data_IF_168803103679
#
_entry.id   IF_168803103679
#
_cell.length_a   1.000
_cell.length_b   1.000
_cell.length_c   1.000
_cell.angle_alpha   90.00
_cell.angle_beta   90.00
_cell.angle_gamma   90.00
#
_symmetry.space_group_name_H-M   'P 1'
#
loop_
_entity.id
_entity.type
_entity.pdbx_description
1 polymer ?
#
# COMPACT_ATOMS: atom_id res chain seq x y z
N UNK A 1 19.05 14.90 17.47
CA UNK A 1 17.74 14.16 16.99
C UNK A 1 16.51 14.52 17.02
N UNK A 2 16.23 16.26 17.83
CA UNK A 2 15.15 17.04 17.65
C UNK A 2 15.30 17.56 15.71
N UNK A 3 16.47 17.60 14.76
CA UNK A 3 16.34 18.19 13.64
C UNK A 3 16.03 16.94 12.68
N UNK A 4 16.39 15.76 12.88
CA UNK A 4 15.60 14.79 12.49
C UNK A 4 14.19 14.56 12.28
N UNK A 5 14.11 14.84 13.35
CA UNK A 5 12.06 14.85 13.70
C UNK A 5 11.84 15.66 12.84
N UNK A 6 12.55 16.93 13.34
CA UNK A 6 11.64 18.49 12.38
C UNK A 6 11.39 18.23 11.28
N UNK A 7 12.77 17.41 10.68
CA UNK A 7 12.53 17.60 9.04
C UNK A 7 11.71 16.56 8.67
N UNK A 8 11.48 15.19 9.06
CA UNK A 8 10.58 14.70 8.60
C UNK A 8 9.03 14.91 9.05
N UNK A 9 8.93 15.68 9.77
CA UNK A 9 7.87 16.54 10.13
C UNK A 9 7.24 17.18 9.12
N UNK A 10 8.27 17.81 8.72
CA UNK A 10 8.25 19.01 7.67
C UNK A 10 7.73 18.37 6.60
N UNK A 11 8.81 17.36 6.43
CA UNK A 11 8.02 16.13 4.79
C UNK A 11 6.77 15.78 5.01
N UNK A 12 6.48 15.38 6.04
CA UNK A 12 5.34 14.63 6.20
C UNK A 12 3.94 15.99 5.37
N UNK A 13 4.19 17.44 6.13
CA UNK A 13 3.14 18.43 6.46
C UNK A 13 3.50 18.64 4.77
N UNK A 14 4.69 18.70 3.84
CA UNK A 14 4.50 19.15 2.78
C UNK A 14 3.84 18.43 1.86
N UNK A 15 3.49 17.39 2.21
CA UNK A 15 2.60 16.13 1.22
C UNK A 15 1.14 16.60 1.04
N UNK A 16 1.20 16.83 -0.12
CA UNK A 16 -0.37 17.34 -1.06
C UNK A 16 -1.54 16.28 -0.85
N UNK A 17 -2.75 16.48 -0.56
CA UNK A 17 -3.64 15.60 -0.88
C UNK A 17 -4.31 16.34 -2.26
N UNK A 18 -4.01 15.38 -3.33
CA UNK A 18 -4.36 15.85 -4.64
C UNK A 18 -5.53 14.95 -5.20
N UNK A 19 -6.15 14.78 -6.38
CA UNK A 19 -6.97 14.23 -6.74
C UNK A 19 -7.02 12.96 -7.00
N UNK A 20 -5.39 12.80 -7.37
CA UNK A 20 -5.60 11.13 -7.70
C UNK A 20 -5.39 10.17 -6.40
N UNK A 21 -4.85 10.95 -5.20
CA UNK A 21 -4.49 10.49 -4.20
C UNK A 21 -6.51 10.26 -3.45
N UNK A 22 -6.96 10.98 -3.54
CA UNK A 22 -8.37 10.95 -3.59
C UNK A 22 -8.91 10.02 -4.10
N UNK A 23 -8.99 9.49 -5.64
CA UNK A 23 -9.87 8.42 -6.21
C UNK A 23 -8.61 7.39 -5.55
N UNK A 24 -7.17 7.04 -5.25
CA UNK A 24 -6.69 5.88 -4.66
C UNK A 24 -7.53 5.61 -3.33
N UNK A 25 -7.93 6.29 -2.81
CA UNK A 25 -8.36 6.15 -1.50
C UNK A 25 -10.42 5.47 -1.71
N UNK A 26 -10.70 6.06 -2.42
CA UNK A 26 -12.02 6.09 -3.04
C UNK A 26 -12.22 4.53 -3.40
N UNK A 27 -11.31 3.92 -3.83
CA UNK A 27 -10.95 2.71 -4.88
C UNK A 27 -10.83 1.58 -3.85
N UNK A 28 -9.55 1.91 -2.90
CA UNK A 28 -9.93 0.87 -1.39
C UNK A 28 -11.41 1.02 -0.82
N UNK A 29 -11.89 2.17 -0.46
CA UNK A 29 -12.71 2.21 0.56
C UNK A 29 -13.74 1.53 -0.63
N UNK A 30 -13.95 1.26 -1.95
CA UNK A 30 -15.08 0.85 -2.58
C UNK A 30 -14.43 -0.92 -2.70
N UNK A 31 -13.75 -1.25 -2.52
CA UNK A 31 -13.14 -2.44 -2.64
C UNK A 31 -13.95 -3.51 -2.18
N UNK A 32 -14.79 -4.87 -2.83
CA UNK A 32 -15.50 -5.43 -2.09
C UNK A 32 -14.65 -7.09 -1.61
N UNK A 33 -13.60 -6.90 -2.31
CA UNK A 33 -12.87 -8.10 -1.63
C UNK A 33 -11.20 -7.61 -0.48
N UNK A 34 -10.30 -8.01 -0.94
CA UNK A 34 -9.25 -7.82 -0.09
C UNK A 34 -7.94 -6.71 -1.20
N UNK A 35 -7.66 -5.72 -0.25
CA UNK A 35 -6.45 -4.67 -0.67
C UNK A 35 -4.67 -5.91 -0.77
N UNK A 36 -4.77 -5.89 -1.87
CA UNK A 36 -3.32 -6.42 -2.16
C UNK A 36 -2.09 -5.47 -2.11
N UNK A 37 -0.97 -5.75 -1.31
CA UNK A 37 0.12 -4.50 -1.92
C UNK A 37 1.23 -5.78 -2.31
N UNK A 38 1.75 -4.63 -2.81
CA UNK A 38 3.09 -5.30 -3.81
C UNK A 38 5.00 -4.48 -3.76
N UNK A 39 5.74 -4.62 -3.37
CA UNK A 39 7.03 -3.80 -4.15
C UNK A 39 8.35 -4.57 -3.85
N UNK A 40 9.46 -4.15 -3.94
CA UNK A 40 10.21 -4.74 -4.51
C UNK A 40 11.66 -3.74 -3.15
N UNK A 41 12.47 -4.74 -2.18
CA UNK A 41 13.23 -3.69 -1.46
C UNK A 41 12.63 -3.26 -0.70
N UNK A 42 13.51 -1.50 -0.11
CA UNK A 42 12.30 -0.68 0.12
C UNK A 42 10.74 -0.35 0.60
N UNK A 43 10.73 -0.22 -1.11
CA UNK A 43 9.37 -0.08 -1.03
C UNK A 43 8.05 -1.33 -0.94
N UNK A 44 9.03 -2.72 -0.81
CA UNK A 44 8.17 -4.15 -0.22
C UNK A 44 8.36 -4.27 1.39
N UNK A 45 9.11 -3.33 1.31
CA UNK A 45 8.77 -3.19 3.29
C UNK A 45 7.71 -2.64 3.61
N UNK A 46 7.77 -1.29 2.72
CA UNK A 46 6.52 -0.24 3.29
C UNK A 46 5.42 -0.87 2.70
N UNK A 47 4.80 -1.64 1.88
CA UNK A 47 3.97 -2.28 1.00
C UNK A 47 3.48 -3.39 2.23
N UNK A 48 4.18 -4.09 2.93
CA UNK A 48 4.07 -5.05 3.83
C UNK A 48 3.84 -4.58 5.08
N UNK A 49 4.19 -3.37 5.66
CA UNK A 49 3.52 -2.34 6.53
C UNK A 49 2.28 -2.21 6.42
N UNK A 50 2.14 -1.82 5.18
CA UNK A 50 0.47 -1.17 4.30
C UNK A 50 -0.58 -1.84 4.83
N UNK A 51 0.44 -3.22 4.65
CA UNK A 51 -1.09 -4.24 4.62
C UNK A 51 -1.08 -4.55 5.95
N UNK A 52 -0.22 -5.35 6.89
CA UNK A 52 -0.09 -5.67 7.91
C UNK A 52 -1.04 -4.00 8.82
N UNK A 53 -0.96 -2.40 8.62
CA UNK A 53 -1.78 -1.46 9.49
C UNK A 53 -2.97 -1.47 8.49
N UNK A 54 -3.43 -1.77 7.26
CA UNK A 54 -4.96 -2.19 6.81
C UNK A 54 -5.33 -3.36 8.14
N UNK A 55 -5.06 -4.49 8.25
CA UNK A 55 -5.47 -5.61 8.84
C UNK A 55 -5.69 -5.51 10.13
N UNK A 56 -4.99 -4.47 10.64
CA UNK A 56 -4.84 -4.52 12.36
C UNK A 56 -6.27 -3.51 12.13
N UNK A 57 -6.64 -2.53 10.59
CA UNK A 57 -7.94 -1.66 11.18
C UNK A 57 -9.35 -2.17 10.29
N UNK A 58 -9.19 -3.73 10.24
CA UNK A 58 -10.21 -4.40 9.79
C UNK A 58 -10.66 -4.43 8.44
N UNK A 59 -9.53 -4.09 7.68
CA UNK A 59 -9.58 -4.15 6.42
C UNK A 59 -8.58 -4.97 5.65
N UNK A 60 -9.59 -6.35 5.09
CA UNK A 60 -8.75 -7.25 4.47
C UNK A 60 -7.60 -6.93 3.50
N UNK A 61 -6.18 -7.34 3.93
CA UNK A 61 -5.22 -6.99 2.75
C UNK A 61 -3.86 -7.71 3.15
N UNK A 62 -3.22 -8.08 2.13
CA UNK A 62 -2.26 -9.08 2.22
C UNK A 62 -0.47 -8.29 1.12
N UNK A 63 0.13 -8.72 1.60
CA UNK A 63 1.67 -8.32 0.40
C UNK A 63 1.65 -9.79 -0.14
N UNK A 64 2.09 -9.27 -1.90
CA UNK A 64 2.22 -10.43 -2.44
C UNK A 64 3.78 -9.90 -2.94
N UNK A 65 4.53 -10.46 -2.76
CA UNK A 65 6.22 -10.40 -3.56
C UNK A 65 5.96 -10.43 -5.35
N UNK A 66 6.11 -9.52 -5.96
CA UNK A 66 6.68 -9.54 -7.21
C UNK A 66 6.87 -11.12 -8.10
N UNK A 67 8.09 -11.77 -7.65
CA UNK A 67 8.73 -12.37 -7.94
C UNK A 67 7.69 -13.91 -7.84
N UNK A 68 6.58 -13.86 -6.60
CA UNK A 68 5.58 -14.75 -6.74
C UNK A 68 4.60 -14.71 -7.19
N UNK A 69 4.35 -13.98 -7.35
CA UNK A 69 3.20 -13.12 -8.68
C UNK A 69 3.51 -13.64 -9.89
N UNK A 70 5.09 -13.26 -10.39
CA UNK A 70 5.38 -13.92 -11.37
C UNK A 70 4.92 -15.45 -11.92
N UNK A 71 5.35 -16.13 -10.70
CA UNK A 71 5.37 -17.56 -10.71
C UNK A 71 3.71 -17.74 -10.46
N UNK A 72 3.16 -17.08 -10.41
CA UNK A 72 1.63 -18.34 -10.20
C UNK A 72 0.73 -17.55 -9.09
N UNK A 73 1.09 -16.69 -8.39
CA UNK A 73 0.08 -16.22 -7.23
C UNK A 73 -0.66 -15.14 -7.41
N UNK A 74 -0.77 -14.25 -9.18
CA UNK A 74 -1.71 -13.94 -9.61
C UNK A 74 -2.97 -14.53 -9.85
N UNK A 75 -3.16 -15.88 -9.36
CA UNK A 75 -4.32 -16.50 -9.33
C UNK A 75 -5.11 -16.13 -8.23
N UNK A 76 -4.42 -15.66 -7.07
CA UNK A 76 -4.86 -15.22 -5.81
C UNK A 76 -5.71 -13.76 -5.85
N UNK A 77 -5.67 -13.30 -6.72
CA UNK A 77 -6.15 -12.14 -7.19
C UNK A 77 -7.16 -12.47 -7.53
N UNK A 78 -8.22 -11.98 -7.06
CA UNK A 78 -10.10 -11.71 -7.80
C UNK A 78 -10.38 -10.96 -8.44
N UNK A 79 -11.28 -10.95 -9.20
CA UNK A 79 -12.10 -9.59 -9.36
C UNK A 79 -12.88 -8.15 -8.70
N UNK A 80 -12.92 -8.87 -7.21
CA UNK A 80 -13.45 -7.27 -6.57
C UNK A 80 -11.69 -7.23 -5.35
N UNK A 81 -10.28 -7.35 -5.74
CA UNK A 81 -9.79 -7.66 -4.97
C UNK A 81 -9.34 -6.12 -5.48
N UNK A 82 -8.02 -5.46 -4.87
CA UNK A 82 -7.65 -3.76 -5.47
C UNK A 82 -6.41 -4.21 -5.10
N UNK A 83 -5.30 -4.20 -5.85
CA UNK A 83 -3.72 -4.44 -6.40
C UNK A 83 -3.22 -3.38 -6.03
N UNK A 84 -2.20 -2.78 -5.11
CA UNK A 84 -1.64 -0.96 -5.16
C UNK A 84 0.48 -1.73 -5.11
N UNK A 85 0.58 -0.91 -6.28
CA UNK A 85 2.21 -1.43 -6.17
C UNK A 85 3.11 -0.02 -6.08
N UNK A 86 3.82 -0.12 -4.78
CA UNK A 86 4.85 0.45 -4.43
C UNK A 86 6.03 0.71 -4.88
N UNK A 87 6.42 1.66 -5.59
CA UNK A 87 7.94 1.98 -6.21
C UNK A 87 8.56 3.20 -5.99
N UNK A 88 9.91 2.93 -6.10
CA UNK A 88 10.44 4.02 -5.37
C UNK A 88 10.80 5.10 -6.90
#
# INVERSE_FOLDING_TARGET
MQAVFQAEAAAINAIEVDADFIHAVEVMMACRGKILTTGIGKAGHIAKKFAATLCSTATPADFIHPAEAAHGDLGLVGSNDVMIAFST
#
